data_IF_335715011381
#
_entry.id   IF_335715011381
#
_cell.length_a   1.000
_cell.length_b   1.000
_cell.length_c   1.000
_cell.angle_alpha   90.00
_cell.angle_beta   90.00
_cell.angle_gamma   90.00
#
_symmetry.space_group_name_H-M   'P 1'
#
loop_
_entity.id
_entity.type
_entity.pdbx_description
1 polymer ?
#
# COMPACT_ATOMS: atom_id res chain seq x y z
N UNK A 1 14.34 -5.87 -11.48
CA UNK A 1 13.17 -6.09 -11.66
C UNK A 1 12.79 -4.58 -12.78
N UNK A 2 12.25 -4.77 -14.02
CA UNK A 2 12.08 -3.80 -14.93
C UNK A 2 10.33 -3.20 -14.28
N UNK A 3 10.74 -1.54 -14.44
CA UNK A 3 9.22 -1.34 -14.18
C UNK A 3 8.80 -0.63 -15.24
N UNK A 4 7.51 -0.81 -15.39
CA UNK A 4 6.82 0.08 -16.43
C UNK A 4 6.47 1.74 -16.09
N UNK A 5 6.81 2.40 -16.94
CA UNK A 5 6.35 3.87 -16.70
C UNK A 5 5.48 4.44 -15.54
N UNK A 6 4.00 3.98 -15.84
CA UNK A 6 3.51 3.90 -14.58
C UNK A 6 3.53 3.16 -13.23
N UNK A 7 4.34 2.17 -13.23
CA UNK A 7 5.00 1.58 -12.15
C UNK A 7 6.02 2.69 -11.39
N UNK A 8 7.03 3.16 -12.36
CA UNK A 8 7.50 4.79 -11.57
C UNK A 8 6.94 5.71 -11.00
N UNK A 9 5.78 5.99 -11.74
CA UNK A 9 4.98 7.31 -11.71
C UNK A 9 4.71 7.25 -10.25
N UNK A 10 3.93 5.90 -10.25
CA UNK A 10 3.62 4.97 -8.50
C UNK A 10 4.49 5.79 -7.41
N UNK A 11 5.57 5.31 -7.65
CA UNK A 11 7.00 5.05 -6.99
C UNK A 11 7.01 6.53 -6.47
N UNK A 12 6.58 7.91 -7.13
CA UNK A 12 7.35 9.11 -6.97
C UNK A 12 5.97 9.37 -6.26
N UNK A 13 4.83 8.67 -6.87
CA UNK A 13 3.80 9.32 -5.57
C UNK A 13 3.76 8.80 -4.61
N UNK A 14 4.62 7.84 -4.00
CA UNK A 14 4.72 7.74 -2.93
C UNK A 14 5.01 8.24 -1.97
N UNK A 15 4.21 8.95 -0.74
CA UNK A 15 4.16 9.79 0.43
C UNK A 15 4.16 8.98 1.93
N UNK A 16 4.87 10.19 2.59
CA UNK A 16 4.49 10.08 4.03
C UNK A 16 3.60 9.52 4.40
N UNK A 17 3.09 8.26 5.34
CA UNK A 17 1.78 7.98 5.73
C UNK A 17 1.64 8.10 7.04
N UNK A 18 2.61 7.18 8.35
CA UNK A 18 2.97 7.31 9.43
C UNK A 18 4.29 7.14 10.13
N UNK A 19 4.65 7.91 10.42
CA UNK A 19 5.99 8.06 11.41
C UNK A 19 5.87 7.95 12.95
N UNK A 20 6.09 6.70 13.59
CA UNK A 20 5.70 5.95 14.86
C UNK A 20 7.01 5.56 15.35
N UNK A 21 7.48 5.63 16.52
CA UNK A 21 8.59 5.32 17.55
C UNK A 21 9.24 3.92 16.58
N UNK A 22 8.89 3.38 16.19
CA UNK A 22 9.62 1.90 16.05
C UNK A 22 9.18 1.75 14.66
N UNK A 23 8.56 2.44 13.60
CA UNK A 23 8.77 2.62 11.95
C UNK A 23 8.14 3.87 11.55
N UNK A 24 8.54 3.69 10.49
CA UNK A 24 7.81 4.86 9.59
C UNK A 24 7.79 3.94 8.31
N UNK A 25 5.80 4.83 7.68
CA UNK A 25 5.20 4.07 6.49
C UNK A 25 5.18 4.69 5.66
N UNK A 26 5.74 4.61 4.36
CA UNK A 26 5.42 5.21 2.99
C UNK A 26 4.33 4.28 1.94
N UNK A 27 3.54 5.35 1.71
CA UNK A 27 2.35 4.37 0.46
C UNK A 27 1.47 5.22 -0.26
N UNK A 28 1.35 4.80 -0.99
CA UNK A 28 0.09 5.41 -2.21
C UNK A 28 -1.47 4.37 -2.49
N UNK A 29 -2.17 5.07 -2.19
CA UNK A 29 -3.31 4.41 -2.97
C UNK A 29 -3.61 4.70 -4.47
N UNK A 30 -4.45 3.49 -4.74
CA UNK A 30 -4.94 3.70 -6.50
C UNK A 30 -6.19 3.15 -6.56
N UNK A 31 -7.07 3.69 -7.20
CA UNK A 31 -8.25 2.60 -7.86
C UNK A 31 -8.34 2.63 -9.52
N UNK A 32 -8.23 1.76 -10.02
CA UNK A 32 -8.41 1.48 -11.27
C UNK A 32 -9.88 1.59 -11.52
N UNK A 33 -10.49 2.38 -12.27
CA UNK A 33 -12.27 2.45 -12.31
C UNK A 33 -12.41 2.20 -14.00
N UNK A 34 -11.65 1.85 -15.14
CA UNK A 34 -11.66 1.49 -16.18
C UNK A 34 -11.70 -0.06 -16.71
N UNK A 35 -11.48 -0.69 -15.54
CA UNK A 35 -11.31 -1.89 -15.76
C UNK A 35 -12.80 -2.86 -15.27
N UNK A 36 -13.09 -3.85 -15.35
CA UNK A 36 -13.70 -5.04 -15.06
C UNK A 36 -13.87 -6.35 -14.84
N UNK A 37 -13.20 -6.46 -13.08
CA UNK A 37 -14.00 -5.63 -12.35
C UNK A 37 -12.60 -5.09 -12.06
N UNK A 38 -13.53 -3.70 -11.05
CA UNK A 38 -12.50 -2.59 -10.92
C UNK A 38 -11.33 -2.66 -9.83
N UNK A 39 -10.71 -2.31 -9.31
CA UNK A 39 -9.36 -3.04 -8.79
C UNK A 39 -8.43 -1.85 -8.01
N UNK A 40 -8.88 -1.56 -6.47
CA UNK A 40 -7.99 -0.60 -5.73
C UNK A 40 -6.70 -1.14 -5.11
N UNK A 41 -5.75 -0.76 -4.90
CA UNK A 41 -4.52 -0.73 -4.44
C UNK A 41 -3.76 0.18 -3.43
N UNK A 42 -3.10 -0.58 -2.78
CA UNK A 42 -1.85 0.21 -2.07
C UNK A 42 -0.81 -0.43 -1.70
N UNK A 43 0.15 0.35 -2.15
CA UNK A 43 1.55 0.22 -2.40
C UNK A 43 2.41 0.63 -1.49
N UNK A 44 3.25 0.49 -0.71
CA UNK A 44 4.46 1.22 -0.38
C UNK A 44 5.62 0.48 0.47
N UNK A 45 6.31 0.66 1.31
CA UNK A 45 7.42 0.55 1.82
C UNK A 45 6.95 0.83 3.86
N UNK A 46 7.51 0.18 4.91
CA UNK A 46 7.53 0.38 5.97
C UNK A 46 9.30 0.39 6.30
N UNK A 47 9.62 1.29 6.80
CA UNK A 47 10.96 1.03 7.38
C UNK A 47 11.01 1.26 9.12
N UNK A 48 11.78 -0.09 9.61
CA UNK A 48 12.03 -0.28 10.56
C UNK A 48 13.59 -0.17 11.08
N UNK A 49 14.05 0.11 12.17
CA UNK A 49 15.74 -0.35 12.76
C UNK A 49 16.34 -0.67 12.17
N UNK A 50 15.67 -2.03 11.97
CA UNK A 50 16.65 -3.29 11.21
C UNK A 50 16.15 -3.86 9.59
N UNK A 51 15.24 -3.23 9.22
CA UNK A 51 14.41 -3.42 7.80
C UNK A 51 13.84 -2.15 7.19
N UNK A 52 13.95 -2.93 6.19
CA UNK A 52 12.87 -2.14 4.84
C UNK A 52 12.15 -3.50 4.45
N UNK A 53 10.38 -2.82 4.67
CA UNK A 53 9.61 -3.90 4.21
C UNK A 53 8.55 -3.52 2.60
N UNK A 54 8.46 -4.06 1.75
CA UNK A 54 8.07 -3.42 0.99
C UNK A 54 6.47 -4.35 0.47
N UNK A 55 5.62 -3.59 0.36
CA UNK A 55 3.97 -4.06 0.39
C UNK A 55 3.13 -3.91 -1.13
N UNK A 56 2.38 -4.68 -0.89
CA UNK A 56 1.45 -4.60 -2.20
C UNK A 56 0.56 -5.40 -2.58
N UNK A 57 -1.21 -4.28 -2.16
CA UNK A 57 -1.83 -5.14 -1.67
C UNK A 57 -3.18 -4.50 -3.24
N UNK A 58 -3.78 -5.63 -3.83
CA UNK A 58 -4.96 -5.15 -4.62
C UNK A 58 -5.91 -6.37 -4.22
N UNK A 59 -7.19 -5.72 -4.30
CA UNK A 59 -8.74 -5.65 -4.11
C UNK A 59 -9.41 -5.69 -4.93
N UNK A 60 -10.75 -6.18 -5.32
CA UNK A 60 -11.64 -6.51 -5.76
C UNK A 60 -12.35 -5.17 -5.23
N UNK A 61 -13.09 -3.56 -5.98
CA UNK A 61 -13.44 -2.83 -5.72
C UNK A 61 -14.82 -3.04 -6.47
N UNK A 62 -16.11 -3.49 -5.41
CA UNK A 62 -17.58 -3.79 -5.70
C UNK A 62 -18.29 -2.34 -5.42
N UNK A 63 -17.85 -1.76 -4.85
CA UNK A 63 -18.59 -0.64 -4.31
C UNK A 63 -17.41 0.48 -3.66
N UNK A 64 -17.94 1.68 -3.74
CA UNK A 64 -16.77 2.98 -3.16
C UNK A 64 -16.57 2.38 -1.77
N UNK A 65 -17.86 1.73 -0.79
CA UNK A 65 -17.32 1.63 0.28
C UNK A 65 -16.18 0.62 1.04
N UNK A 66 -16.04 0.22 0.02
CA UNK A 66 -15.03 -1.23 -0.20
C UNK A 66 -12.87 -0.60 -0.04
N UNK A 67 -12.85 0.78 -1.00
CA UNK A 67 -11.90 1.42 -0.84
C UNK A 67 -11.32 1.33 0.56
N UNK A 68 -11.78 1.97 1.58
CA UNK A 68 -10.58 1.78 2.85
C UNK A 68 -10.13 0.23 3.09
N UNK A 69 -10.94 -0.91 3.04
CA UNK A 69 -10.36 -1.89 2.70
C UNK A 69 -8.65 -2.08 2.56
N UNK A 70 -8.05 -1.60 1.38
CA UNK A 70 -6.93 -1.26 0.61
C UNK A 70 -6.07 -0.98 1.95
N UNK A 71 -6.30 -0.11 3.15
CA UNK A 71 -5.36 0.29 4.16
C UNK A 71 -5.63 -0.92 5.16
N UNK A 72 -6.92 -0.81 5.58
CA UNK A 72 -7.41 -2.09 6.40
C UNK A 72 -6.20 -3.29 6.34
N UNK A 73 -6.64 -3.93 5.21
CA UNK A 73 -6.11 -5.29 5.03
C UNK A 73 -4.88 -4.86 5.00
N UNK A 74 -4.15 -4.45 4.72
CA UNK A 74 -2.71 -3.98 4.68
C UNK A 74 -1.98 -3.79 6.00
N UNK A 75 -2.90 -3.19 6.67
CA UNK A 75 -2.03 -3.20 8.33
C UNK A 75 -2.44 -3.94 8.85
N UNK A 76 -3.30 -4.63 8.92
CA UNK A 76 -3.69 -5.93 9.42
C UNK A 76 -2.31 -7.40 9.03
N UNK A 77 -2.50 -7.25 8.31
CA UNK A 77 -1.22 -8.15 7.28
C UNK A 77 0.14 -7.29 7.92
N UNK A 78 0.55 -6.18 7.74
CA UNK A 78 1.63 -5.84 8.63
C UNK A 78 1.68 -6.21 10.01
N UNK A 79 0.83 -5.89 10.80
CA UNK A 79 0.45 -6.15 12.46
C UNK A 79 0.68 -7.82 12.12
N UNK A 80 0.04 -8.70 12.11
CA UNK A 80 -0.18 -9.77 11.74
C UNK A 80 1.57 -10.49 11.68
N UNK A 81 2.62 -9.54 10.78
CA UNK A 81 4.17 -10.03 11.01
C UNK A 81 4.66 -9.64 11.43
N UNK A 82 4.11 -8.34 12.39
CA UNK A 82 5.12 -7.36 13.35
C UNK A 82 6.24 -6.35 13.02
N UNK A 83 5.44 -6.38 11.79
CA UNK A 83 6.15 -4.76 11.01
C UNK A 83 6.03 -3.97 11.31
N UNK A 84 4.64 -3.89 11.88
CA UNK A 84 3.86 -2.51 12.55
C UNK A 84 3.20 -2.83 13.80
N UNK A 85 2.92 -1.74 14.57
CA UNK A 85 2.15 -2.55 15.91
C UNK A 85 0.74 -1.77 15.90
#
# INVERSE_FOLDING_TARGET
PQFSASSYETLRAIMLVEQAPTFTMWAKTGWATRQDPQVGWYVGYVETPEDVWFFATNIEILDEKDLPLRVKLTREALKTKGIIE
#
